data_IF_011001177243
#
_entry.id   IF_011001177243
#
_cell.length_a   1.000
_cell.length_b   1.000
_cell.length_c   1.000
_cell.angle_alpha   90.00
_cell.angle_beta   90.00
_cell.angle_gamma   90.00
#
_symmetry.space_group_name_H-M   'P 1'
#
loop_
_entity.id
_entity.type
_entity.pdbx_description
1 polymer ?
#
# COMPACT_ATOMS: atom_id res chain seq x y z
N UNK A 1 -102.01 45.28 -3.72
CA UNK A 1 -101.55 44.15 -2.78
C UNK A 1 -101.01 45.33 -2.08
N UNK A 2 -101.82 45.89 -0.92
CA UNK A 2 -101.28 46.85 -0.21
C UNK A 2 -99.73 47.11 0.44
N UNK A 3 -99.03 47.36 0.64
CA UNK A 3 -97.53 47.33 1.16
C UNK A 3 -97.65 47.80 2.42
N UNK A 4 -98.24 45.96 2.96
CA UNK A 4 -98.26 46.50 4.92
C UNK A 4 -97.45 46.52 5.66
N UNK A 5 -97.21 46.90 7.05
CA UNK A 5 -96.13 47.22 8.04
C UNK A 5 -95.43 45.64 7.85
N UNK A 6 -96.65 44.45 7.88
CA UNK A 6 -95.62 43.16 7.92
C UNK A 6 -94.75 42.67 6.67
N UNK A 7 -94.64 43.42 5.40
CA UNK A 7 -93.36 43.32 4.34
C UNK A 7 -92.53 44.36 4.89
N UNK A 8 -92.57 45.24 5.67
CA UNK A 8 -91.52 45.80 5.96
C UNK A 8 -90.57 45.08 6.94
N UNK A 9 -91.57 44.84 8.16
CA UNK A 9 -90.97 43.95 9.15
C UNK A 9 -90.12 42.65 8.13
N UNK A 10 -90.80 42.04 7.35
CA UNK A 10 -90.05 41.53 6.88
C UNK A 10 -89.04 41.21 6.00
N UNK A 11 -88.46 42.41 5.64
CA UNK A 11 -87.60 42.84 5.12
C UNK A 11 -86.45 43.39 6.21
N UNK A 12 -86.84 43.71 7.13
CA UNK A 12 -85.66 44.08 7.88
C UNK A 12 -85.25 42.78 8.38
N UNK A 13 -86.19 42.29 8.78
CA UNK A 13 -85.59 40.64 9.55
C UNK A 13 -84.63 40.06 8.35
N UNK A 14 -85.22 39.79 6.62
CA UNK A 14 -84.45 39.09 5.83
C UNK A 14 -83.09 40.00 5.89
N UNK A 15 -83.00 41.42 5.94
CA UNK A 15 -81.71 42.29 5.76
C UNK A 15 -80.67 41.47 6.87
N UNK A 16 -81.54 41.66 8.54
CA UNK A 16 -80.65 41.00 9.43
C UNK A 16 -79.92 39.41 9.37
N UNK A 17 -80.91 39.26 8.72
CA UNK A 17 -80.73 36.92 8.72
C UNK A 17 -79.58 37.23 7.61
N UNK A 18 -80.03 38.06 6.58
CA UNK A 18 -78.67 38.05 5.38
C UNK A 18 -76.82 39.04 6.15
N UNK A 19 -76.97 39.64 6.91
CA UNK A 19 -76.19 40.32 7.61
C UNK A 19 -75.56 39.46 8.57
N UNK A 20 -75.90 38.46 9.44
CA UNK A 20 -76.08 37.60 10.17
C UNK A 20 -74.87 36.09 9.14
N UNK A 21 -75.61 35.69 7.97
CA UNK A 21 -75.10 34.85 7.54
C UNK A 21 -73.61 35.40 6.90
N UNK A 22 -73.31 36.61 6.21
CA UNK A 22 -72.44 37.14 5.55
C UNK A 22 -71.34 37.16 7.01
N UNK A 23 -71.61 37.53 8.02
CA UNK A 23 -70.67 37.52 9.22
C UNK A 23 -70.31 36.77 9.78
N UNK A 24 -70.99 35.62 10.20
CA UNK A 24 -70.92 34.46 11.19
C UNK A 24 -70.77 33.27 10.24
N UNK A 25 -71.49 32.91 9.14
CA UNK A 25 -71.37 31.66 8.30
C UNK A 25 -69.81 31.97 7.42
N UNK A 26 -70.23 33.03 6.33
CA UNK A 26 -69.37 32.61 4.82
C UNK A 26 -67.56 32.46 5.54
N UNK A 27 -67.69 33.51 6.79
CA UNK A 27 -66.34 33.55 6.79
C UNK A 27 -65.48 32.17 7.69
N UNK A 28 -66.42 31.15 8.27
CA UNK A 28 -65.67 29.88 8.45
C UNK A 28 -65.11 29.13 7.06
N UNK A 29 -66.80 29.08 6.04
CA UNK A 29 -66.61 28.17 4.88
C UNK A 29 -65.47 28.42 4.19
N UNK A 30 -64.95 30.25 4.00
CA UNK A 30 -64.37 30.46 3.23
C UNK A 30 -63.02 29.84 3.95
N UNK A 31 -62.54 30.29 5.37
CA UNK A 31 -61.53 29.63 5.96
C UNK A 31 -60.84 27.94 5.85
N UNK A 32 -62.45 27.46 5.64
CA UNK A 32 -62.36 26.10 5.77
C UNK A 32 -61.84 25.38 3.97
N UNK A 33 -62.09 26.43 3.37
CA UNK A 33 -61.72 26.15 2.11
C UNK A 33 -60.20 26.50 1.72
N UNK A 34 -60.08 27.55 2.08
CA UNK A 34 -58.92 28.10 2.11
C UNK A 34 -57.72 26.96 2.64
N UNK A 35 -57.74 26.81 3.66
CA UNK A 35 -56.81 26.07 4.70
C UNK A 35 -56.62 24.53 3.80
N UNK A 36 -57.84 23.82 3.61
CA UNK A 36 -57.70 22.97 2.68
C UNK A 36 -56.75 23.00 1.43
N UNK A 37 -56.91 24.35 0.26
CA UNK A 37 -55.99 24.81 -0.68
C UNK A 37 -54.91 24.86 -0.52
N UNK A 38 -54.59 25.46 0.60
CA UNK A 38 -53.03 25.49 1.59
C UNK A 38 -52.63 24.69 1.45
N UNK A 39 -53.09 23.62 2.22
CA UNK A 39 -52.66 22.03 2.93
C UNK A 39 -52.34 21.48 1.37
N UNK A 40 -53.13 21.17 0.66
CA UNK A 40 -52.55 20.46 -1.06
C UNK A 40 -51.73 21.17 -1.51
N UNK A 41 -51.61 22.67 -1.77
CA UNK A 41 -50.77 23.55 -1.88
C UNK A 41 -49.38 23.22 -1.39
N UNK A 42 -49.33 23.43 -0.33
CA UNK A 42 -48.00 22.43 0.44
C UNK A 42 -47.71 21.65 0.29
N UNK A 43 -48.48 20.15 0.51
CA UNK A 43 -48.44 19.15 0.34
C UNK A 43 -47.68 18.77 -1.08
N UNK A 44 -48.39 19.32 -2.17
CA UNK A 44 -47.66 18.83 -3.74
C UNK A 44 -46.55 19.92 -3.43
N UNK A 45 -45.96 21.04 -2.99
CA UNK A 45 -44.48 21.76 -3.10
C UNK A 45 -43.83 21.18 -2.21
N UNK A 46 -43.87 20.17 -1.65
CA UNK A 46 -43.11 18.97 -0.50
C UNK A 46 -42.88 18.16 -0.84
N UNK A 47 -43.73 17.51 -1.49
CA UNK A 47 -43.25 16.13 -2.31
C UNK A 47 -42.80 16.80 -3.66
N UNK A 48 -43.34 17.50 -4.44
CA UNK A 48 -42.25 17.99 -5.44
C UNK A 48 -40.82 18.11 -5.11
N UNK A 49 -40.34 19.12 -4.54
CA UNK A 49 -39.50 19.75 -3.63
C UNK A 49 -38.70 18.12 -2.76
N UNK A 50 -39.11 17.35 -2.44
CA UNK A 50 -38.71 16.11 -2.08
C UNK A 50 -38.25 15.20 -3.08
N UNK A 51 -38.77 15.52 -4.15
CA UNK A 51 -38.42 14.12 -5.58
C UNK A 51 -37.28 15.08 -6.25
N UNK A 52 -37.56 16.40 -5.97
CA UNK A 52 -36.05 17.03 -6.45
C UNK A 52 -34.57 16.67 -5.40
N UNK A 53 -34.80 17.09 -4.34
CA UNK A 53 -33.75 16.48 -3.21
C UNK A 53 -33.51 15.17 -3.52
N UNK A 54 -34.05 13.95 -3.74
CA UNK A 54 -34.06 13.14 -3.59
C UNK A 54 -33.19 12.50 -5.09
N UNK A 55 -33.42 12.87 -6.03
CA UNK A 55 -32.91 12.77 -7.41
C UNK A 55 -31.39 13.73 -7.18
N UNK A 56 -31.32 14.74 -6.73
CA UNK A 56 -30.30 15.48 -6.46
C UNK A 56 -29.15 14.64 -5.62
N UNK A 57 -29.69 13.75 -4.81
CA UNK A 57 -28.89 13.50 -3.34
C UNK A 57 -28.54 12.06 -3.86
N UNK A 58 -29.03 11.21 -5.18
CA UNK A 58 -28.54 10.07 -5.80
C UNK A 58 -27.92 10.30 -6.96
N UNK A 59 -28.01 11.86 -7.16
CA UNK A 59 -26.93 12.09 -8.46
C UNK A 59 -25.31 12.02 -7.88
N UNK A 60 -25.60 13.04 -6.70
CA UNK A 60 -24.58 13.07 -5.73
C UNK A 60 -23.83 11.96 -4.81
N UNK A 61 -24.77 10.52 -4.78
CA UNK A 61 -24.17 9.79 -4.17
C UNK A 61 -23.57 8.55 -5.37
N UNK A 62 -24.37 8.90 -6.67
CA UNK A 62 -23.39 8.04 -7.48
C UNK A 62 -22.28 9.02 -8.16
N UNK A 63 -21.90 10.27 -8.13
CA UNK A 63 -20.56 10.74 -8.51
C UNK A 63 -19.71 10.59 -6.86
N UNK A 64 -20.11 9.97 -5.60
CA UNK A 64 -19.04 9.95 -4.69
C UNK A 64 -18.80 8.71 -4.59
N UNK A 65 -19.67 7.98 -5.41
CA UNK A 65 -18.99 6.16 -5.62
C UNK A 65 -18.13 6.15 -6.49
N UNK A 66 -18.75 7.05 -7.28
CA UNK A 66 -17.32 7.16 -8.65
C UNK A 66 -16.03 7.73 -8.50
N UNK A 67 -15.68 8.92 -7.32
CA UNK A 67 -14.62 9.67 -7.27
C UNK A 67 -14.47 8.40 -6.08
N UNK A 68 -14.77 7.98 -5.69
CA UNK A 68 -14.12 6.95 -4.24
C UNK A 68 -13.66 5.96 -5.24
N UNK A 69 -14.03 4.80 -6.20
CA UNK A 69 -13.72 4.07 -7.33
C UNK A 69 -12.70 4.36 -8.07
N UNK A 70 -12.43 5.62 -8.33
CA UNK A 70 -10.92 6.11 -8.92
C UNK A 70 -9.87 6.36 -7.73
N UNK A 71 -9.99 7.10 -6.86
CA UNK A 71 -9.71 7.23 -5.93
C UNK A 71 -8.83 5.50 -5.43
N UNK A 72 -9.78 4.89 -5.57
CA UNK A 72 -9.22 3.44 -4.65
C UNK A 72 -8.37 2.98 -5.64
N UNK A 73 -8.86 3.45 -7.36
CA UNK A 73 -7.78 2.58 -8.04
C UNK A 73 -6.71 3.30 -8.58
N UNK A 74 -6.85 4.96 -8.04
CA UNK A 74 -5.06 5.72 -7.97
C UNK A 74 -4.03 5.11 -6.99
N UNK A 75 -4.67 4.71 -5.53
CA UNK A 75 -4.20 3.98 -4.28
C UNK A 75 -3.46 2.60 -4.76
N UNK A 76 -4.07 1.60 -5.28
CA UNK A 76 -3.78 0.33 -5.38
C UNK A 76 -2.75 0.95 -6.96
N UNK A 77 -2.36 1.49 -7.78
CA UNK A 77 -1.74 1.55 -9.02
C UNK A 77 -0.47 2.16 -8.54
N UNK A 78 -0.63 3.69 -7.60
CA UNK A 78 0.55 3.79 -6.55
C UNK A 78 1.04 3.11 -5.72
N UNK A 79 0.15 1.99 -4.90
CA UNK A 79 0.70 0.80 -4.02
C UNK A 79 1.72 -0.04 -5.24
N UNK A 80 1.22 -0.65 -6.33
CA UNK A 80 2.17 -1.94 -7.25
C UNK A 80 3.19 -0.55 -7.91
N UNK A 81 3.26 0.29 -8.05
CA UNK A 81 4.13 1.42 -8.46
C UNK A 81 5.27 1.14 -7.55
N UNK A 82 4.99 1.83 -5.98
CA UNK A 82 6.11 1.64 -5.36
C UNK A 82 6.54 0.37 -4.86
N UNK A 83 5.46 -0.86 -4.42
CA UNK A 83 6.10 -2.15 -4.62
C UNK A 83 7.14 -2.90 -5.47
N UNK A 84 6.91 -2.26 -6.97
CA UNK A 84 7.64 -2.57 -8.13
C UNK A 84 9.11 -1.88 -8.19
N UNK A 85 9.23 -0.46 -7.40
CA UNK A 85 10.43 -0.06 -7.08
C UNK A 85 11.21 -0.36 -5.92
N UNK A 86 10.43 -0.50 -5.31
CA UNK A 86 10.78 -1.48 -3.84
C UNK A 86 11.77 -3.20 -3.75
N UNK A 87 11.29 -3.71 -4.76
CA UNK A 87 11.63 -4.84 -5.46
C UNK A 87 12.84 -4.59 -6.31
N UNK A 88 13.13 -3.68 -7.07
CA UNK A 88 14.22 -3.27 -8.04
C UNK A 88 15.17 -3.15 -6.97
N UNK A 89 15.16 -1.97 -6.49
CA UNK A 89 16.01 -1.87 -5.37
C UNK A 89 16.13 -2.36 -4.50
N UNK A 90 15.77 -3.50 -3.76
CA UNK A 90 16.22 -4.80 -3.14
C UNK A 90 17.17 -5.44 -3.96
N UNK A 91 16.76 -5.37 -5.58
CA UNK A 91 17.73 -6.34 -6.27
C UNK A 91 19.05 -5.81 -6.04
N UNK A 92 18.78 -4.40 -7.03
CA UNK A 92 20.24 -3.84 -6.62
C UNK A 92 21.42 -3.71 -5.25
N UNK A 93 20.17 -3.59 -3.99
CA UNK A 93 21.03 -3.96 -3.24
C UNK A 93 21.69 -5.11 -3.10
N UNK A 94 20.67 -5.97 -3.20
CA UNK A 94 20.87 -7.32 -2.98
C UNK A 94 22.32 -7.74 -4.27
N UNK A 95 22.69 -7.45 -5.39
CA UNK A 95 24.04 -7.20 -6.32
C UNK A 95 24.61 -6.74 -5.38
N UNK A 96 24.51 -5.62 -5.23
CA UNK A 96 25.72 -5.14 -4.81
C UNK A 96 26.30 -5.96 -3.27
N UNK A 97 25.38 -6.27 -2.44
CA UNK A 97 26.11 -7.31 -1.39
C UNK A 97 26.68 -8.44 -1.58
N UNK A 98 26.10 -8.87 -2.76
CA UNK A 98 26.42 -10.27 -3.41
C UNK A 98 28.04 -9.91 -3.80
N UNK A 99 28.49 -8.89 -4.67
CA UNK A 99 29.54 -8.44 -5.18
C UNK A 99 30.40 -8.09 -3.92
N UNK A 100 30.39 -7.35 -3.12
CA UNK A 100 31.00 -7.25 -1.32
C UNK A 100 31.49 -8.09 -1.14
N UNK A 101 30.53 -9.32 -1.40
CA UNK A 101 30.86 -11.12 -0.21
C UNK A 101 31.74 -11.42 -1.59
N UNK A 102 31.94 -11.62 -2.60
CA UNK A 102 32.77 -12.07 -4.04
C UNK A 102 34.02 -11.59 -3.62
N UNK A 103 33.75 -10.13 -3.28
CA UNK A 103 35.45 -9.60 -3.21
C UNK A 103 35.94 -10.37 -1.89
N UNK A 104 35.32 -9.75 -0.73
CA UNK A 104 35.71 -10.98 0.32
C UNK A 104 36.54 -12.09 0.29
N UNK A 105 35.51 -12.84 -0.41
CA UNK A 105 35.78 -14.30 -0.56
C UNK A 105 37.12 -14.45 -1.34
N UNK A 106 37.36 -13.69 -2.41
CA UNK A 106 38.21 -13.80 -3.24
C UNK A 106 39.55 -13.17 -2.28
N UNK A 107 39.31 -12.15 -1.47
CA UNK A 107 40.88 -11.46 -0.83
C UNK A 107 41.01 -12.90 0.50
N UNK A 108 40.01 -13.43 1.12
CA UNK A 108 40.20 -14.73 2.27
C UNK A 108 41.13 -15.97 1.26
N UNK A 109 40.86 -15.96 -0.01
CA UNK A 109 41.27 -17.44 -0.83
C UNK A 109 42.69 -17.06 -1.64
N UNK A 110 43.12 -15.63 -1.75
CA UNK A 110 44.43 -14.98 -2.03
C UNK A 110 45.29 -15.05 -0.86
N UNK A 111 44.43 -14.72 0.31
CA UNK A 111 45.21 -14.91 1.59
C UNK A 111 45.63 -15.99 2.34
N UNK A 112 44.88 -16.94 2.05
CA UNK A 112 44.68 -18.69 2.33
C UNK A 112 45.95 -19.22 1.40
N UNK A 113 45.74 -18.86 -0.21
CA UNK A 113 46.87 -19.42 -1.03
C UNK A 113 47.99 -18.69 -0.89
N UNK A 114 48.46 -17.68 -0.41
CA UNK A 114 49.66 -17.48 -0.07
C UNK A 114 50.31 -17.79 1.65
N UNK A 115 49.24 -18.08 2.36
CA UNK A 115 49.74 -19.44 3.56
C UNK A 115 49.94 -20.37 3.38
N UNK A 116 49.00 -21.30 2.18
CA UNK A 116 49.43 -22.84 1.66
C UNK A 116 50.78 -22.75 0.97
N UNK A 117 51.08 -21.88 0.28
CA UNK A 117 52.49 -21.50 -0.30
C UNK A 117 53.54 -21.37 0.58
N UNK A 118 53.20 -20.33 1.54
CA UNK A 118 54.93 -19.99 2.21
C UNK A 118 54.86 -21.50 3.46
N UNK A 119 53.62 -22.79 3.95
CA UNK A 119 53.87 -23.40 4.67
C UNK A 119 54.51 -24.36 3.47
N UNK A 120 54.30 -24.79 1.62
CA UNK A 120 54.65 -25.75 1.43
C UNK A 120 56.26 -25.14 1.08
N UNK A 121 56.63 -24.20 1.30
CA UNK A 121 58.02 -23.73 1.15
C UNK A 121 58.69 -23.98 2.29
N UNK A 122 58.64 -24.03 3.65
CA UNK A 122 58.99 -24.75 4.80
C UNK A 122 59.17 -25.97 4.59
N UNK A 123 57.87 -26.90 3.64
CA UNK A 123 57.99 -28.09 3.86
C UNK A 123 58.98 -28.90 2.52
N UNK A 124 59.69 -28.06 1.41
CA UNK A 124 60.63 -27.98 0.17
C UNK A 124 61.56 -27.93 1.17
N UNK A 125 61.90 -26.69 1.78
CA UNK A 125 62.88 -26.79 2.56
C UNK A 125 63.57 -28.03 3.25
N UNK A 126 62.45 -28.62 4.14
CA UNK A 126 62.72 -29.82 4.70
C UNK A 126 62.99 -31.05 4.31
N UNK A 127 62.70 -31.59 2.96
CA UNK A 127 62.63 -32.36 1.97
C UNK A 127 64.08 -32.19 1.66
N UNK A 128 64.56 -30.80 1.14
CA UNK A 128 65.42 -30.23 0.82
C UNK A 128 66.79 -30.66 1.08
N UNK A 129 66.80 -30.34 2.39
CA UNK A 129 67.43 -30.90 3.61
C UNK A 129 67.49 -32.45 4.10
N UNK A 130 66.55 -33.20 4.03
CA UNK A 130 66.54 -34.27 3.99
C UNK A 130 66.95 -35.34 3.48
N UNK A 131 67.24 -34.27 1.93
CA UNK A 131 67.47 -35.14 0.30
C UNK A 131 69.22 -34.88 0.46
N UNK A 132 69.89 -33.87 0.83
CA UNK A 132 70.93 -33.44 1.17
C UNK A 132 71.83 -34.25 1.82
N UNK A 133 70.74 -34.79 3.05
CA UNK A 133 71.81 -35.47 4.20
C UNK A 133 71.63 -36.36 3.67
N UNK A 134 70.79 -37.39 3.03
CA UNK A 134 70.51 -38.62 2.33
C UNK A 134 71.26 -38.91 0.80
N UNK A 135 72.01 -38.11 0.47
CA UNK A 135 72.97 -37.69 -0.81
C UNK A 135 74.34 -37.83 -0.27
N UNK A 136 74.56 -36.85 1.04
CA UNK A 136 75.61 -36.85 1.76
C UNK A 136 75.97 -38.10 2.75
N UNK A 137 75.02 -38.50 3.27
CA UNK A 137 75.18 -39.89 3.36
C UNK A 137 75.90 -41.24 2.71
N UNK A 138 75.16 -41.21 1.94
CA UNK A 138 75.51 -41.86 0.86
C UNK A 138 76.79 -41.78 0.46
N UNK A 139 77.45 -40.55 -0.07
CA UNK A 139 78.67 -40.20 -0.91
C UNK A 139 79.69 -40.83 0.43
N UNK A 140 79.41 -40.22 1.54
CA UNK A 140 80.49 -40.08 2.65
C UNK A 140 80.30 -41.90 3.03
N UNK A 141 79.21 -42.89 2.41
CA UNK A 141 79.49 -44.39 2.76
C UNK A 141 80.24 -45.00 1.85
N UNK A 142 79.96 -44.45 0.72
CA UNK A 142 81.14 -44.88 -0.19
C UNK A 142 82.33 -44.82 -0.17
N UNK A 143 82.84 -43.13 -0.05
CA UNK A 143 84.33 -42.74 0.41
C UNK A 143 84.86 -43.54 1.80
N UNK A 144 83.99 -43.80 2.84
CA UNK A 144 84.20 -44.46 4.09
C UNK A 144 84.67 -45.77 3.41
N UNK A 145 84.05 -47.06 2.60
CA UNK A 145 84.26 -47.59 2.26
C UNK A 145 85.44 -48.20 1.64
N UNK A 146 85.75 -46.63 0.43
CA UNK A 146 86.87 -47.26 0.12
C UNK A 146 88.01 -47.11 0.56
N UNK A 147 88.11 -46.24 1.81
CA UNK A 147 88.98 -46.03 3.01
C UNK A 147 89.31 -47.03 3.87
N UNK A 148 87.74 -47.78 4.29
CA UNK A 148 88.34 -49.07 4.71
C UNK A 148 88.84 -50.33 4.29
N UNK A 149 88.55 -50.40 2.94
CA UNK A 149 88.79 -51.45 1.84
C UNK A 149 90.50 -51.30 1.61
N UNK A 150 90.70 -49.66 1.62
CA UNK A 150 92.11 -49.23 1.08
C UNK A 150 93.33 -49.99 2.81
N UNK A 151 92.75 -49.54 3.49
CA UNK A 151 93.26 -49.97 5.08
C UNK A 151 93.47 -51.24 5.40
N UNK A 152 92.05 -52.25 5.01
CA UNK A 152 92.23 -53.82 4.93
C UNK A 152 93.43 -54.13 3.70
N UNK A 153 93.49 -53.61 2.53
CA UNK A 153 94.55 -53.94 1.29
C UNK A 153 96.09 -53.69 2.04
N UNK A 154 96.00 -52.54 2.92
CA UNK A 154 97.45 -51.95 3.32
C UNK A 154 97.98 -52.98 4.31
N UNK A 155 97.04 -53.84 5.32
CA UNK A 155 97.71 -54.80 6.47
C UNK A 155 97.31 -55.88 5.79
N UNK A 156 97.73 -55.96 4.57
CA UNK A 156 98.55 -57.67 3.65
C UNK A 156 99.89 -57.55 3.12
#
# INVERSE_FOLDING_TARGET
MNINLTLIGQMIAFVAFVWFCMKFVWPPILAAMQEREQKISDGLAAADRASHDLELAKEKAVERLKEAKEEASGIVDAANKRANQLVEEAKDAAVVEADRVKASAQAEIEQESNRAREALRGEVAALSLAGAEKVLGAAIDQEAHKELVDKLATEL
#
